data_IF_325602839933
#
_entry.id   IF_325602839933
#
_cell.length_a   1.000
_cell.length_b   1.000
_cell.length_c   1.000
_cell.angle_alpha   90.00
_cell.angle_beta   90.00
_cell.angle_gamma   90.00
#
_symmetry.space_group_name_H-M   'P 1'
#
loop_
_entity.id
_entity.type
_entity.pdbx_description
1 polymer ?
#
# COMPACT_ATOMS: atom_id res chain seq x y z
N UNK A 1 28.11 -13.20 6.71
CA UNK A 1 26.97 -11.58 6.77
C UNK A 1 25.93 -11.86 6.06
N UNK A 2 25.40 -12.08 7.35
CA UNK A 2 23.31 -12.46 6.93
C UNK A 2 23.15 -10.85 6.02
N UNK A 3 22.68 -10.80 4.89
CA UNK A 3 22.44 -9.81 4.00
C UNK A 3 21.29 -9.20 4.53
N UNK A 4 21.24 -7.80 4.81
CA UNK A 4 20.09 -6.82 5.40
C UNK A 4 19.09 -7.02 4.31
N UNK A 5 18.37 -7.78 4.49
CA UNK A 5 17.01 -7.54 3.12
C UNK A 5 16.46 -5.95 4.21
N UNK A 6 16.75 -5.02 2.96
CA UNK A 6 15.87 -3.92 3.79
C UNK A 6 14.37 -3.82 4.30
N UNK A 7 13.92 -3.93 5.42
CA UNK A 7 12.66 -3.71 6.33
C UNK A 7 11.15 -3.15 5.23
N UNK A 8 10.80 -3.83 4.88
CA UNK A 8 9.23 -3.41 4.42
C UNK A 8 8.59 -2.31 5.12
N UNK A 9 8.83 -1.24 4.74
CA UNK A 9 7.87 -0.01 5.29
C UNK A 9 6.42 -0.53 5.55
N UNK A 10 6.41 -0.21 6.91
CA UNK A 10 4.54 0.01 7.30
C UNK A 10 3.72 1.19 5.69
N UNK A 11 2.65 0.18 4.88
CA UNK A 11 1.78 0.77 4.01
C UNK A 11 1.52 2.04 4.89
N UNK A 12 0.78 2.15 5.64
CA UNK A 12 0.16 3.15 6.52
C UNK A 12 0.17 2.81 7.99
N UNK A 13 -0.27 3.99 8.96
CA UNK A 13 -0.17 3.99 10.45
C UNK A 13 -1.81 3.80 10.12
N UNK A 14 -1.91 2.72 11.54
CA UNK A 14 -3.22 2.33 12.04
C UNK A 14 -3.29 1.39 12.77
N UNK A 15 -4.46 0.93 13.75
CA UNK A 15 -4.80 -0.91 14.17
C UNK A 15 -5.13 -1.75 13.22
N UNK A 16 -3.89 -2.87 13.32
CA UNK A 16 -4.34 -4.16 12.51
C UNK A 16 -5.79 -4.24 12.97
N UNK A 17 -6.58 -5.21 12.52
CA UNK A 17 -7.92 -5.49 12.57
C UNK A 17 -7.78 -7.00 12.54
N UNK A 18 -7.61 -7.23 11.82
CA UNK A 18 -7.20 -9.17 10.88
C UNK A 18 -5.58 -9.31 10.90
N UNK A 19 -4.96 -10.35 11.33
CA UNK A 19 -3.86 -10.60 11.48
C UNK A 19 -3.22 -11.81 10.33
N UNK A 20 -1.67 -11.96 9.97
CA UNK A 20 -1.48 -13.40 9.30
C UNK A 20 -2.17 -14.55 9.10
N UNK A 21 -2.90 -15.11 8.79
CA UNK A 21 -3.72 -16.45 9.11
C UNK A 21 -3.69 -17.36 7.67
N UNK A 22 -3.62 -18.48 7.91
CA UNK A 22 -3.33 -19.21 6.75
C UNK A 22 -4.35 -19.09 5.51
N UNK A 23 -5.88 -18.91 5.53
CA UNK A 23 -6.68 -18.09 4.57
C UNK A 23 -6.51 -16.55 4.72
N UNK A 24 -5.81 -16.07 5.00
CA UNK A 24 -5.63 -14.91 5.21
C UNK A 24 -4.36 -14.33 5.13
N UNK A 25 -3.85 -14.37 4.05
CA UNK A 25 -2.02 -14.36 4.06
C UNK A 25 -1.81 -12.65 3.99
N UNK A 26 -2.73 -11.02 4.87
CA UNK A 26 -2.48 -10.35 4.89
C UNK A 26 -2.46 -9.89 6.13
N UNK A 27 -2.51 -8.33 5.91
CA UNK A 27 -2.58 -7.85 7.27
C UNK A 27 -3.32 -6.62 6.59
N UNK A 28 -4.85 -6.47 7.58
CA UNK A 28 -5.67 -5.52 7.92
C UNK A 28 -5.24 -4.42 8.44
N UNK A 29 -5.37 -3.43 8.02
CA UNK A 29 -5.30 -1.86 8.61
C UNK A 29 -6.23 -1.13 8.76
N UNK A 30 -7.08 -1.26 9.77
CA UNK A 30 -8.20 -0.13 9.47
C UNK A 30 -8.09 1.34 9.45
N UNK A 31 -8.67 1.98 8.93
CA UNK A 31 -8.55 3.36 7.93
C UNK A 31 -9.60 4.16 7.91
N UNK A 32 -9.45 5.51 7.68
CA UNK A 32 -10.36 6.14 6.77
C UNK A 32 -10.06 6.63 5.68
N UNK A 33 -11.48 6.14 5.09
CA UNK A 33 -11.20 6.61 3.39
C UNK A 33 -9.89 7.87 3.32
N UNK A 34 -9.50 7.64 2.07
CA UNK A 34 -9.08 8.73 1.83
C UNK A 34 -7.49 8.98 2.70
N UNK A 35 -7.25 8.22 3.58
CA UNK A 35 -5.56 8.00 3.74
C UNK A 35 -4.58 7.54 3.02
N UNK A 36 -3.31 8.57 2.98
CA UNK A 36 -2.59 7.55 2.08
C UNK A 36 -1.84 6.24 2.22
N UNK A 37 -1.96 5.68 1.45
CA UNK A 37 -1.41 4.61 1.36
C UNK A 37 0.10 4.54 0.61
N UNK A 38 1.28 4.01 0.88
CA UNK A 38 2.77 3.95 0.83
C UNK A 38 3.50 2.56 0.09
N UNK A 39 4.39 3.14 -1.04
CA UNK A 39 5.17 1.89 -1.07
C UNK A 39 6.04 1.37 0.16
N UNK A 40 5.59 -0.23 0.37
CA UNK A 40 6.62 -0.95 1.45
C UNK A 40 8.00 -0.46 1.03
N UNK A 41 8.35 -0.72 -0.30
CA UNK A 41 9.92 -0.80 -0.95
C UNK A 41 9.74 -0.35 -2.95
N UNK A 42 10.91 -0.20 -3.03
CA UNK A 42 11.03 0.58 -4.18
C UNK A 42 10.63 -0.70 -5.04
N UNK A 43 10.29 -0.14 -6.44
CA UNK A 43 9.80 -0.67 -7.43
C UNK A 43 9.00 -0.57 -8.14
N UNK A 44 8.60 -1.48 -9.59
CA UNK A 44 7.53 -1.09 -10.77
C UNK A 44 6.42 -1.65 -10.29
N UNK A 45 5.06 -0.62 -10.50
CA UNK A 45 4.09 -0.93 -10.07
C UNK A 45 2.90 -0.57 -10.52
N UNK A 46 1.36 -0.75 -10.84
CA UNK A 46 0.45 -0.37 -11.25
C UNK A 46 -1.04 -0.86 -10.15
N UNK A 47 -1.76 -0.09 -10.72
CA UNK A 47 -3.19 0.00 -10.54
C UNK A 47 -3.92 -1.32 -11.29
N UNK A 48 -4.89 -2.16 -10.59
CA UNK A 48 -5.74 -2.80 -11.29
C UNK A 48 -7.05 -2.59 -10.75
N UNK A 49 -8.37 -3.23 -11.02
CA UNK A 49 -9.91 -3.19 -10.56
C UNK A 49 -10.48 -5.11 -10.42
N UNK A 50 -10.92 -4.91 -9.54
CA UNK A 50 -11.56 -6.63 -9.33
C UNK A 50 -12.79 -6.40 -8.71
N UNK A 51 -13.89 -7.10 -9.00
CA UNK A 51 -15.21 -7.17 -7.66
C UNK A 51 -14.85 -7.22 -6.29
N UNK A 52 -13.93 -8.22 -6.42
CA UNK A 52 -13.40 -8.47 -4.69
C UNK A 52 -12.49 -7.59 -4.40
N UNK A 53 -11.65 -7.87 -4.51
CA UNK A 53 -10.17 -6.68 -4.03
C UNK A 53 -10.58 -5.07 -4.62
N UNK A 54 -11.83 -4.88 -5.20
CA UNK A 54 -11.76 -2.97 -5.85
C UNK A 54 -10.28 -2.86 -6.57
N UNK A 55 -9.96 -1.60 -6.39
CA UNK A 55 -8.79 -0.89 -6.63
C UNK A 55 -7.90 -1.48 -5.92
N UNK A 56 -6.74 -2.49 -6.51
CA UNK A 56 -5.74 -2.63 -6.14
C UNK A 56 -4.67 -1.99 -6.94
N UNK A 57 -3.82 -1.96 -6.07
CA UNK A 57 -2.07 -1.43 -6.13
C UNK A 57 -1.00 -2.95 -6.29
N UNK A 58 -0.54 -3.17 -7.13
CA UNK A 58 0.38 -4.49 -7.36
C UNK A 58 1.80 -3.73 -7.96
N UNK A 59 2.65 -3.48 -6.48
CA UNK A 59 4.17 -3.77 -6.62
C UNK A 59 5.21 -4.69 -6.50
N UNK A 60 6.52 -4.36 -7.68
CA UNK A 60 6.86 -5.49 -7.79
C UNK A 60 8.51 -4.96 -7.63
N UNK A 61 9.80 -5.29 -7.07
CA UNK A 61 11.12 -4.81 -7.01
C UNK A 61 11.66 -5.89 -6.03
N UNK A 62 12.86 -5.85 -6.43
CA UNK A 62 14.51 -6.99 -5.34
C UNK A 62 13.95 -7.58 -5.58
N UNK A 63 12.92 -8.50 -5.29
CA UNK A 63 12.45 -9.78 -5.40
C UNK A 63 11.27 -10.31 -4.72
N UNK A 64 10.96 -8.67 -4.25
CA UNK A 64 9.67 -9.00 -2.96
C UNK A 64 8.52 -8.50 -4.12
N UNK A 65 7.09 -8.94 -3.97
CA UNK A 65 5.96 -8.32 -4.44
C UNK A 65 5.23 -8.05 -3.10
N UNK A 66 4.57 -6.88 -3.59
CA UNK A 66 3.47 -6.41 -2.54
C UNK A 66 2.26 -5.77 -2.92
N UNK A 67 1.33 -5.98 -2.47
CA UNK A 67 -0.53 -5.88 -2.92
C UNK A 67 -0.78 -5.05 -1.54
N UNK A 68 -1.62 -4.15 -2.15
CA UNK A 68 -2.61 -2.91 -1.42
C UNK A 68 -3.85 -2.74 -2.02
N UNK A 69 -4.70 -3.72 -1.54
CA UNK A 69 -6.46 -3.41 -1.90
C UNK A 69 -7.09 -2.53 -1.29
N UNK A 70 -8.77 -2.64 -1.80
CA UNK A 70 -9.52 -2.23 -0.83
C UNK A 70 -9.77 -0.86 -1.68
N UNK A 71 -8.03 0.19 -1.87
CA UNK A 71 -8.00 1.36 -2.08
C UNK A 71 -9.68 2.36 -2.88
N UNK A 72 -8.91 3.57 -2.33
CA UNK A 72 -10.36 4.11 -3.00
C UNK A 72 -9.70 4.71 -4.55
N UNK A 73 -8.26 4.84 -4.89
CA UNK A 73 -8.03 4.99 -5.81
C UNK A 73 -6.91 4.58 -5.61
N UNK A 74 -6.08 4.24 -6.82
CA UNK A 74 -4.52 3.79 -7.20
C UNK A 74 -3.77 4.26 -8.11
N UNK A 75 -2.25 4.75 -7.75
CA UNK A 75 -1.57 5.08 -9.07
C UNK A 75 -1.43 4.06 -9.69
N UNK A 76 -1.25 5.13 -11.03
CA UNK A 76 -0.64 4.75 -12.58
C UNK A 76 0.65 3.88 -12.77
N UNK A 77 0.68 2.97 -14.07
CA UNK A 77 1.67 2.01 -14.12
C UNK A 77 2.85 3.17 -13.81
N UNK A 78 3.90 2.83 -13.33
CA UNK A 78 5.23 3.63 -13.32
C UNK A 78 6.44 2.80 -12.18
N UNK A 79 7.07 4.36 -11.81
CA UNK A 79 8.39 3.30 -10.82
C UNK A 79 8.11 4.00 -9.46
N UNK A 80 8.01 3.40 -8.64
CA UNK A 80 7.61 4.12 -7.25
C UNK A 80 8.87 3.54 -6.08
N UNK A 81 9.29 4.57 -5.84
CA UNK A 81 10.05 4.86 -4.23
C UNK A 81 9.43 4.36 -3.13
N UNK A 82 10.16 3.56 -2.41
CA UNK A 82 9.92 3.58 -1.08
C UNK A 82 9.20 4.70 0.02
N UNK A 83 8.15 4.49 0.46
CA UNK A 83 7.55 5.68 0.89
C UNK A 83 6.93 6.41 0.15
N UNK A 84 6.95 6.81 -0.89
CA UNK A 84 5.70 7.31 -2.24
C UNK A 84 4.27 6.98 -1.93
N UNK A 85 3.64 7.48 -1.93
CA UNK A 85 1.90 7.78 -2.10
C UNK A 85 1.80 7.03 -3.63
N UNK A 86 1.14 5.36 -3.39
CA UNK A 86 0.75 4.36 -4.67
C UNK A 86 -1.10 4.54 -4.00
N UNK A 87 -1.51 5.62 -3.46
CA UNK A 87 -2.80 4.96 -3.68
C UNK A 87 -3.75 5.60 -2.17
N UNK A 88 -4.78 5.75 -1.83
CA UNK A 88 -4.96 6.09 -0.66
C UNK A 88 -6.63 4.85 -0.32
N UNK A 89 -6.45 4.85 1.17
CA UNK A 89 -7.32 3.89 1.90
C UNK A 89 -8.92 4.01 1.25
N UNK A 90 -9.99 2.88 1.05
CA UNK A 90 -10.66 2.88 0.69
C UNK A 90 -11.99 2.02 1.22
N UNK A 91 -12.63 1.39 0.42
CA UNK A 91 -13.62 0.01 0.82
C UNK A 91 -14.62 -0.39 -0.46
N UNK A 92 -13.36 -0.74 -1.61
CA UNK A 92 -14.07 -0.61 -2.55
C UNK A 92 -13.75 -2.46 -2.51
N UNK A 93 -14.70 -2.70 -3.27
CA UNK A 93 -14.79 -4.42 -3.46
C UNK A 93 -15.52 -5.41 -2.69
N UNK A 94 -15.84 -6.13 -3.14
CA UNK A 94 -17.27 -6.83 -2.45
C UNK A 94 -16.33 -7.73 -1.27
N UNK A 95 -15.66 -8.31 -0.85
CA UNK A 95 -14.51 -8.44 0.43
C UNK A 95 -14.51 -7.58 1.34
N UNK A 96 -14.35 -6.47 1.02
CA UNK A 96 -14.24 -5.18 2.17
C UNK A 96 -15.43 -4.82 2.61
N UNK A 97 -15.20 -5.22 4.17
CA UNK A 97 -16.45 -5.56 4.88
C UNK A 97 -16.29 -3.79 5.77
N UNK A 98 -15.64 -3.15 5.40
CA UNK A 98 -15.42 -1.55 5.76
C UNK A 98 -14.18 -0.88 5.76
N UNK A 99 -14.29 0.25 6.41
CA UNK A 99 -12.63 0.92 5.55
C UNK A 99 -11.62 0.03 5.83
N UNK A 100 -10.93 0.01 5.38
CA UNK A 100 -9.10 -1.24 5.55
C UNK A 100 -8.31 -0.68 4.52
N UNK A 101 -7.01 -1.32 5.16
CA UNK A 101 -6.16 -1.60 3.76
C UNK A 101 -5.82 -3.13 3.82
N UNK A 102 -5.73 -4.05 3.27
CA UNK A 102 -5.46 -4.77 2.90
C UNK A 102 -4.01 -5.55 2.50
N UNK A 103 -3.26 -5.34 3.15
CA UNK A 103 -2.35 -5.29 2.94
C UNK A 103 -1.05 -6.63 2.82
N UNK A 104 -0.56 -7.35 1.44
CA UNK A 104 0.18 -8.50 1.20
C UNK A 104 1.68 -8.09 0.90
N UNK A 105 2.19 -9.22 0.97
CA UNK A 105 4.51 -9.16 1.06
C UNK A 105 3.80 -10.72 0.29
N UNK A 106 4.99 -10.82 -1.11
CA UNK A 106 5.09 -12.06 -0.83
C UNK A 106 7.23 -11.68 -1.17
N UNK A 107 7.84 -12.67 -0.41
CA UNK A 107 7.14 -13.54 0.57
C UNK A 107 6.93 -13.26 2.34
N UNK A 108 5.88 -14.36 2.01
CA UNK A 108 5.00 -13.62 3.32
C UNK A 108 5.58 -13.37 4.71
N UNK A 109 6.26 -13.82 5.28
CA UNK A 109 7.39 -13.86 6.23
C UNK A 109 7.74 -12.40 6.35
N UNK A 110 8.00 -11.52 5.36
CA UNK A 110 7.95 -9.82 5.32
C UNK A 110 6.81 -8.86 6.33
N UNK A 111 6.08 -10.04 6.27
CA UNK A 111 5.07 -9.25 7.18
C UNK A 111 5.23 -8.96 8.95
N UNK A 112 5.67 -10.44 9.17
CA UNK A 112 6.79 -10.11 10.65
C UNK A 112 7.33 -9.07 11.27
N UNK A 113 8.12 -8.42 10.02
CA UNK A 113 9.72 -7.35 10.44
C UNK A 113 8.97 -6.45 10.08
N UNK A 114 7.81 -5.72 9.67
CA UNK A 114 7.61 -3.83 8.78
C UNK A 114 8.48 -3.14 9.65
N UNK A 115 9.08 -1.98 9.07
CA UNK A 115 9.79 -1.19 9.80
C UNK A 115 8.34 -0.22 10.20
N UNK A 116 8.42 0.94 10.99
CA UNK A 116 7.83 1.88 11.04
C UNK A 116 8.34 3.33 10.51
N UNK A 117 7.94 4.42 9.60
CA UNK A 117 8.69 5.43 9.68
C UNK A 117 8.87 6.25 10.81
N UNK A 118 9.98 7.00 10.72
CA UNK A 118 9.89 8.01 12.18
C UNK A 118 8.87 9.26 11.26
N UNK A 119 8.28 9.70 12.36
CA UNK A 119 7.95 11.37 12.19
C UNK A 119 8.43 12.02 11.46
N UNK A 120 9.55 12.03 10.71
CA UNK A 120 10.63 13.01 10.12
C UNK A 120 10.45 12.39 8.43
N UNK A 121 10.24 11.00 8.65
CA UNK A 121 9.96 10.45 7.10
C UNK A 121 8.48 10.24 6.83
N UNK A 122 7.70 10.55 8.09
CA UNK A 122 6.26 10.46 7.44
C UNK A 122 5.75 12.01 6.59
N UNK A 123 6.90 13.35 7.62
CA UNK A 123 6.44 14.81 7.05
C UNK A 123 7.21 15.00 5.67
N UNK A 124 8.66 13.98 5.19
CA UNK A 124 8.85 14.38 4.08
C UNK A 124 8.02 13.67 2.85
N UNK A 125 7.22 12.77 3.96
CA UNK A 125 6.49 11.82 2.30
C UNK A 125 5.10 12.23 2.41
N UNK A 126 4.65 13.46 2.99
CA UNK A 126 3.36 13.82 2.78
C UNK A 126 3.16 14.49 1.94
N UNK A 127 3.86 14.79 0.72
CA UNK A 127 3.75 15.62 -0.19
C UNK A 127 2.63 14.60 -1.51
N UNK A 128 1.39 15.33 -1.66
CA UNK A 128 0.52 14.89 -2.83
C UNK A 128 1.33 14.67 -3.50
N UNK A 129 0.99 13.42 -4.44
CA UNK A 129 1.87 12.66 -5.43
C UNK A 129 1.53 13.46 -6.81
N UNK A 130 2.69 13.72 -7.62
CA UNK A 130 2.65 14.17 -8.96
C UNK A 130 1.17 14.11 -9.69
N UNK A 131 0.96 12.26 -9.96
CA UNK A 131 0.08 11.52 -10.83
C UNK A 131 -1.74 12.25 -9.97
N UNK A 132 -1.75 12.53 -9.09
CA UNK A 132 -3.08 13.04 -8.29
C UNK A 132 -3.58 15.13 -8.98
N UNK A 133 -1.71 15.71 -9.17
CA UNK A 133 -2.63 17.08 -9.23
C UNK A 133 -2.26 17.02 -10.78
N UNK A 134 -1.98 16.16 -11.87
CA UNK A 134 -2.36 16.09 -13.39
C UNK A 134 -3.85 15.28 -13.80
N UNK A 135 -4.05 15.00 -12.50
CA UNK A 135 -6.01 14.20 -13.00
C UNK A 135 -7.08 15.26 -12.39
N UNK A 136 -6.55 16.59 -12.20
CA UNK A 136 -7.46 17.61 -11.30
C UNK A 136 -7.11 18.67 -12.48
N UNK A 137 -6.47 18.64 -13.26
CA UNK A 137 -5.90 19.68 -14.27
C UNK A 137 -6.73 19.20 -15.59
N UNK A 138 -6.67 17.96 -15.88
CA UNK A 138 -6.83 17.19 -17.33
C UNK A 138 -8.77 16.87 -17.20
N UNK A 139 -8.94 17.28 -15.94
CA UNK A 139 -10.78 17.55 -15.54
C UNK A 139 -11.48 19.01 -15.64
N UNK A 140 -10.76 19.80 -16.43
CA UNK A 140 -11.02 21.35 -16.05
C UNK A 140 -10.88 21.92 -18.03
#
# INVERSE_FOLDING_TARGET
MLGLFAALLVPMSGVVTHGVEQDHPALDIACRVGRPVRAAHDGVGRSRWSSTLGWTFHLAGAGVKTRYSHLSVGAPPGSYNRGQIIGYCGNTGRWSTGPHLHFEAEPLHLLDVLESPSAEQLRSMEQTPQWRQRSVEASR
#
